data_IF_900389888070
#
_entry.id   IF_900389888070
#
_cell.length_a   1.000
_cell.length_b   1.000
_cell.length_c   1.000
_cell.angle_alpha   90.00
_cell.angle_beta   90.00
_cell.angle_gamma   90.00
#
_symmetry.space_group_name_H-M   'P 1'
#
loop_
_entity.id
_entity.type
_entity.pdbx_description
1 polymer ?
#
# COMPACT_ATOMS: atom_id res chain seq x y z
N UNK A 1 -48.09 -28.54 32.83
CA UNK A 1 -48.12 -27.32 32.72
C UNK A 1 -46.23 -26.56 32.75
N UNK A 2 -45.12 -26.73 32.36
CA UNK A 2 -43.96 -26.09 32.58
C UNK A 2 -43.48 -25.58 31.17
N UNK A 3 -43.96 -24.14 30.91
CA UNK A 3 -43.47 -23.53 29.94
C UNK A 3 -41.98 -23.25 29.96
N UNK A 4 -41.74 -23.52 28.27
CA UNK A 4 -40.19 -23.24 27.94
C UNK A 4 -40.56 -21.55 27.67
N UNK A 5 -39.39 -20.93 28.05
CA UNK A 5 -39.46 -19.81 28.01
C UNK A 5 -37.90 -19.54 27.23
N UNK A 6 -38.22 -19.58 25.55
CA UNK A 6 -36.59 -19.14 24.73
C UNK A 6 -36.47 -18.06 25.45
N UNK A 7 -35.23 -17.99 25.14
CA UNK A 7 -34.50 -16.59 25.60
C UNK A 7 -34.34 -16.36 24.21
N UNK A 8 -34.84 -15.77 23.40
CA UNK A 8 -34.48 -15.48 21.61
C UNK A 8 -33.21 -13.45 22.27
N UNK A 9 -32.74 -13.04 23.26
CA UNK A 9 -32.29 -11.78 23.20
C UNK A 9 -31.32 -11.83 22.81
N UNK A 10 -30.59 -13.17 23.14
CA UNK A 10 -28.99 -13.06 22.86
C UNK A 10 -28.22 -13.33 21.86
N UNK A 11 -28.92 -14.25 21.12
CA UNK A 11 -28.53 -14.89 19.25
C UNK A 11 -28.47 -13.93 18.39
N UNK A 12 -29.56 -12.65 18.43
CA UNK A 12 -29.85 -11.93 17.42
C UNK A 12 -29.17 -10.66 17.32
N UNK A 13 -28.16 -10.37 18.36
CA UNK A 13 -27.39 -8.97 18.57
C UNK A 13 -25.88 -9.74 17.87
N UNK A 14 -25.16 -10.99 17.90
CA UNK A 14 -24.02 -11.60 17.88
C UNK A 14 -24.13 -11.89 16.21
N UNK A 15 -25.13 -12.08 15.83
CA UNK A 15 -25.38 -12.22 14.01
C UNK A 15 -25.00 -10.77 13.44
N UNK A 16 -25.52 -9.95 14.27
CA UNK A 16 -25.42 -8.76 13.31
C UNK A 16 -24.09 -7.77 13.37
N UNK A 17 -23.43 -8.10 14.46
CA UNK A 17 -22.32 -7.50 14.73
C UNK A 17 -21.26 -8.57 13.95
N UNK A 18 -21.22 -9.69 13.37
CA UNK A 18 -20.57 -10.44 12.38
C UNK A 18 -20.42 -9.51 11.15
N UNK A 19 -21.58 -9.87 10.51
CA UNK A 19 -22.06 -9.16 9.39
C UNK A 19 -21.17 -8.21 9.20
N UNK A 20 -21.28 -6.75 9.65
CA UNK A 20 -20.58 -5.77 10.07
C UNK A 20 -19.44 -5.89 9.80
N UNK A 21 -19.13 -6.73 10.89
CA UNK A 21 -17.41 -6.29 10.71
C UNK A 21 -16.69 -7.24 9.35
N UNK A 22 -17.55 -8.38 8.71
CA UNK A 22 -16.72 -8.64 7.57
C UNK A 22 -17.01 -7.81 6.67
N UNK A 23 -18.35 -7.26 6.28
CA UNK A 23 -17.97 -6.02 5.32
C UNK A 23 -17.11 -4.93 5.43
N UNK A 24 -16.72 -4.63 6.29
CA UNK A 24 -15.74 -3.32 6.71
C UNK A 24 -14.53 -4.12 6.53
N UNK A 25 -14.14 -5.39 6.61
CA UNK A 25 -13.13 -6.07 6.29
C UNK A 25 -13.03 -6.59 4.73
N UNK A 26 -13.75 -6.62 3.95
CA UNK A 26 -13.88 -6.84 2.68
C UNK A 26 -13.79 -5.31 1.98
N UNK A 27 -14.36 -4.43 2.51
CA UNK A 27 -14.38 -2.96 1.99
C UNK A 27 -12.83 -2.51 1.93
N UNK A 28 -12.73 -2.61 3.19
CA UNK A 28 -11.09 -2.39 3.22
C UNK A 28 -9.78 -3.12 2.15
N UNK A 29 -9.88 -3.96 2.13
CA UNK A 29 -9.24 -5.59 1.11
C UNK A 29 -9.09 -5.14 -0.20
N UNK A 30 -10.50 -4.39 -0.16
CA UNK A 30 -10.61 -3.98 -1.88
C UNK A 30 -10.26 -2.82 -1.61
N UNK A 31 -10.58 -1.76 -0.91
CA UNK A 31 -9.64 -0.30 -1.38
C UNK A 31 -8.17 -0.55 -1.20
N UNK A 32 -7.69 -1.57 -0.68
CA UNK A 32 -6.31 -2.02 -0.65
C UNK A 32 -5.91 -2.27 -2.04
N UNK A 33 -6.75 -3.28 -2.91
CA UNK A 33 -6.28 -3.79 -3.81
C UNK A 33 -6.46 -2.95 -4.89
N UNK A 34 -7.25 -1.46 -4.78
CA UNK A 34 -7.42 -0.63 -5.51
C UNK A 34 -6.35 0.33 -5.34
N UNK A 35 -5.72 0.40 -4.12
CA UNK A 35 -4.48 1.52 -4.04
C UNK A 35 -3.03 0.40 -4.76
N UNK A 36 -2.71 -0.63 -4.21
CA UNK A 36 -2.15 -1.85 -5.38
C UNK A 36 -1.97 -1.47 -6.54
N UNK A 37 -3.31 -1.83 -7.19
CA UNK A 37 -3.69 -1.40 -8.72
C UNK A 37 -2.76 0.26 -9.10
N UNK A 38 -3.60 1.02 -8.43
CA UNK A 38 -3.25 2.42 -9.05
C UNK A 38 -1.70 2.42 -8.88
N UNK A 39 -1.30 2.56 -7.50
CA UNK A 39 0.17 2.58 -7.38
C UNK A 39 0.93 2.07 -8.09
N UNK A 40 0.73 0.35 -8.64
CA UNK A 40 1.69 0.00 -9.91
C UNK A 40 1.59 0.89 -10.86
N UNK A 41 0.24 0.84 -11.47
CA UNK A 41 0.35 2.19 -12.37
C UNK A 41 0.77 3.32 -12.96
N UNK A 42 0.61 4.09 -11.41
CA UNK A 42 1.62 5.45 -11.49
C UNK A 42 2.83 5.21 -11.28
N UNK A 43 3.23 3.97 -10.76
CA UNK A 43 4.72 3.51 -10.61
C UNK A 43 5.29 3.44 -11.58
N UNK A 44 4.68 3.03 -12.83
CA UNK A 44 5.14 2.38 -14.05
C UNK A 44 5.27 3.67 -15.23
N UNK A 45 4.05 4.47 -15.18
CA UNK A 45 3.96 5.91 -15.77
C UNK A 45 5.05 6.82 -14.94
N UNK A 46 5.63 6.89 -14.14
CA UNK A 46 6.60 7.78 -13.44
C UNK A 46 7.84 7.39 -13.44
N UNK A 47 8.27 6.30 -12.33
CA UNK A 47 9.52 6.01 -12.13
C UNK A 47 10.12 4.70 -12.79
N UNK A 48 9.61 4.08 -13.49
CA UNK A 48 10.01 2.72 -13.86
C UNK A 48 11.13 3.23 -14.94
N UNK A 49 10.70 4.23 -16.00
CA UNK A 49 12.62 4.66 -16.59
C UNK A 49 13.74 4.10 -16.11
N UNK A 50 13.48 4.59 -14.71
CA UNK A 50 14.74 4.55 -13.78
C UNK A 50 15.11 3.05 -12.93
N UNK A 51 13.66 2.79 -12.43
CA UNK A 51 13.57 1.87 -11.23
C UNK A 51 12.78 0.45 -11.76
N UNK A 52 13.22 0.28 -13.46
CA UNK A 52 12.15 -0.87 -13.89
C UNK A 52 11.09 -1.16 -14.24
N UNK A 53 10.51 -1.74 -15.16
CA UNK A 53 8.98 -2.10 -14.94
C UNK A 53 8.84 -2.89 -13.76
N UNK A 54 7.63 -2.44 -12.99
CA UNK A 54 7.13 -3.21 -12.03
C UNK A 54 7.75 -3.09 -10.71
N UNK A 55 8.92 -2.15 -10.78
CA UNK A 55 10.18 -1.80 -9.65
C UNK A 55 11.51 -2.93 -10.01
N UNK A 56 11.16 -3.80 -11.07
CA UNK A 56 12.32 -4.83 -11.27
C UNK A 56 13.09 -4.16 -11.74
N UNK A 57 14.75 -3.64 -11.22
CA UNK A 57 15.76 -3.56 -11.64
C UNK A 57 16.52 -4.60 -11.42
N UNK A 58 17.67 -4.62 -12.17
CA UNK A 58 18.94 -5.39 -11.95
C UNK A 58 19.96 -4.92 -11.67
N UNK A 59 20.31 -2.97 -11.40
CA UNK A 59 21.28 -2.21 -10.56
C UNK A 59 20.64 -2.22 -9.34
N UNK A 60 21.15 -2.86 -8.49
CA UNK A 60 21.03 -2.68 -7.10
C UNK A 60 20.61 -1.40 -6.19
N UNK A 61 21.39 -0.24 -6.70
CA UNK A 61 21.21 1.19 -6.11
C UNK A 61 19.55 1.76 -6.57
N UNK A 62 19.22 1.14 -7.73
CA UNK A 62 17.92 1.29 -8.47
C UNK A 62 16.67 0.79 -7.91
N UNK A 63 16.91 -0.83 -7.79
CA UNK A 63 15.86 -1.71 -7.71
C UNK A 63 15.12 -1.51 -5.91
N UNK A 64 14.22 -1.16 -6.43
CA UNK A 64 13.08 0.01 -5.23
C UNK A 64 12.44 -1.81 -4.03
N UNK A 65 12.72 -2.82 -4.50
CA UNK A 65 11.79 -3.95 -4.55
C UNK A 65 13.10 -4.33 -3.18
N UNK A 66 14.17 -3.66 -2.92
CA UNK A 66 15.17 -3.41 -1.92
C UNK A 66 14.86 -2.47 -1.06
N UNK A 67 13.77 -1.71 -0.80
CA UNK A 67 13.39 -0.47 -0.05
C UNK A 67 13.51 -0.22 1.05
N UNK A 68 12.29 -1.55 1.45
CA UNK A 68 11.57 -1.92 2.72
C UNK A 68 12.97 -2.39 3.69
N UNK A 69 13.68 -3.54 2.92
CA UNK A 69 14.98 -4.50 3.34
C UNK A 69 15.81 -3.67 3.64
N UNK A 70 16.02 -2.55 2.69
CA UNK A 70 16.97 -1.42 3.49
C UNK A 70 16.91 -0.93 4.37
N UNK A 71 15.57 0.05 4.48
CA UNK A 71 15.62 0.78 5.36
C UNK A 71 14.53 0.47 6.39
N UNK A 72 13.68 -0.62 6.51
CA UNK A 72 12.98 -1.01 7.37
C UNK A 72 11.81 -0.49 7.84
N UNK A 73 11.43 0.36 9.15
CA UNK A 73 10.61 1.24 9.78
C UNK A 73 10.87 2.79 8.97
N UNK A 74 12.08 2.90 8.47
CA UNK A 74 11.97 4.17 8.08
C UNK A 74 12.15 4.25 6.22
N UNK A 75 11.30 3.22 6.18
CA UNK A 75 11.87 3.62 4.38
C UNK A 75 9.90 4.34 4.13
N UNK A 76 8.88 4.68 4.73
CA UNK A 76 8.07 5.79 4.40
C UNK A 76 8.70 6.95 4.53
N UNK A 77 9.21 7.22 5.59
CA UNK A 77 10.01 8.72 5.80
C UNK A 77 11.32 9.22 4.35
N UNK A 78 12.40 7.98 4.75
CA UNK A 78 13.21 7.77 3.38
C UNK A 78 12.41 7.88 1.57
N UNK A 79 11.41 7.58 1.48
CA UNK A 79 10.64 7.13 0.50
C UNK A 79 10.29 9.08 0.48
N UNK A 80 9.56 9.09 1.47
CA UNK A 80 8.74 10.50 1.57
C UNK A 80 9.82 11.75 0.85
N UNK A 81 10.87 11.76 1.91
CA UNK A 81 11.67 12.69 1.32
C UNK A 81 12.53 12.81 -0.05
N UNK A 82 12.81 11.25 -0.26
CA UNK A 82 13.13 11.22 -1.62
C UNK A 82 12.82 11.23 -2.52
N UNK A 83 11.39 11.29 -2.84
CA UNK A 83 10.33 11.49 -3.94
C UNK A 83 10.67 13.47 -3.64
N UNK A 84 10.06 13.80 -2.68
CA UNK A 84 9.69 15.15 -2.10
C UNK A 84 11.07 16.32 -2.97
N UNK A 85 12.07 15.28 -2.57
CA UNK A 85 13.67 16.34 -2.64
C UNK A 85 14.36 15.99 -3.97
N UNK A 86 13.81 14.73 -4.88
CA UNK A 86 14.35 14.29 -5.63
C UNK A 86 16.30 13.53 -5.34
N UNK A 87 16.81 12.95 -6.24
CA UNK A 87 18.18 13.24 -6.50
C UNK A 87 18.95 13.92 -7.45
N UNK A 88 18.63 15.30 -7.65
CA UNK A 88 19.36 15.60 -8.98
C UNK A 88 20.68 15.19 -9.96
N UNK A 89 21.52 15.17 -8.96
CA UNK A 89 22.93 14.76 -9.00
C UNK A 89 22.62 13.45 -9.49
N UNK A 90 21.88 12.58 -9.29
CA UNK A 90 21.96 11.07 -9.95
C UNK A 90 20.27 10.95 -10.83
N UNK A 91 19.94 12.37 -11.57
CA UNK A 91 19.10 12.47 -12.53
C UNK A 91 17.70 11.89 -11.99
N UNK A 92 17.19 11.67 -10.65
CA UNK A 92 16.29 11.63 -9.96
C UNK A 92 15.38 12.86 -9.62
N UNK A 93 13.90 13.13 -10.45
CA UNK A 93 13.47 14.72 -10.54
C UNK A 93 12.81 14.81 -8.76
N UNK A 94 12.28 15.88 -8.91
CA UNK A 94 11.32 16.46 -8.07
C UNK A 94 10.01 16.20 -7.77
N UNK A 95 9.16 15.49 -7.38
CA UNK A 95 8.19 14.79 -7.54
C UNK A 95 6.91 15.92 -6.77
N UNK A 96 7.45 16.71 -5.81
CA UNK A 96 6.91 17.26 -4.68
C UNK A 96 5.36 18.50 -5.39
N UNK A 97 4.74 18.62 -5.87
CA UNK A 97 4.02 19.49 -6.62
C UNK A 97 3.76 18.88 -7.86
N UNK A 98 4.86 18.10 -8.10
CA UNK A 98 3.77 17.22 -10.09
C UNK A 98 2.88 16.31 -9.42
N UNK A 99 3.26 15.27 -8.28
CA UNK A 99 2.46 14.40 -7.49
C UNK A 99 1.97 14.59 -6.83
N UNK A 100 0.31 14.31 -6.73
CA UNK A 100 -0.04 14.67 -5.07
C UNK A 100 0.21 13.54 -4.04
N UNK A 101 -0.21 13.77 -3.12
CA UNK A 101 0.59 13.27 -1.37
C UNK A 101 0.03 11.46 -1.55
N UNK A 102 -1.78 11.62 -2.06
CA UNK A 102 -2.28 10.24 -1.99
C UNK A 102 -1.44 9.50 -3.47
N UNK A 103 -1.23 10.25 -4.64
CA UNK A 103 -0.38 9.37 -5.95
C UNK A 103 0.99 8.77 -5.06
N UNK A 104 1.73 9.63 -4.38
CA UNK A 104 3.10 9.00 -3.74
C UNK A 104 2.56 8.21 -2.78
N UNK A 105 1.96 8.18 -1.61
CA UNK A 105 1.24 7.17 -1.00
C UNK A 105 0.85 5.59 -1.91
N UNK A 106 -0.26 5.74 -2.95
CA UNK A 106 -0.26 4.80 -3.71
C UNK A 106 0.99 4.01 -4.37
N UNK A 107 1.78 4.83 -4.83
CA UNK A 107 3.12 4.03 -5.39
C UNK A 107 3.72 3.91 -4.46
N UNK A 108 3.87 4.31 -2.90
CA UNK A 108 4.94 3.56 -2.22
C UNK A 108 4.31 2.05 -1.49
N UNK A 109 2.47 2.35 -1.15
CA UNK A 109 1.96 1.13 -1.07
C UNK A 109 2.41 -0.01 -1.99
N UNK A 110 2.29 0.20 -3.11
CA UNK A 110 2.53 -0.79 -4.50
C UNK A 110 3.91 -1.72 -4.16
N UNK A 111 5.10 -0.41 -3.87
CA UNK A 111 5.79 -0.85 -3.69
C UNK A 111 6.46 -1.67 -2.24
N UNK A 112 5.40 -1.59 -1.20
CA UNK A 112 5.50 -2.41 -0.27
C UNK A 112 4.86 -4.25 -0.86
N UNK A 113 4.35 -4.26 -1.56
CA UNK A 113 3.98 -5.60 -2.22
C UNK A 113 4.90 -6.08 -2.86
N UNK A 114 6.13 -5.66 -3.75
CA UNK A 114 6.69 -6.14 -4.40
C UNK A 114 8.16 -6.45 -3.89
N UNK A 115 8.41 -6.01 -2.67
CA UNK A 115 9.60 -6.60 -1.89
C UNK A 115 10.58 -7.97 -2.24
N UNK A 116 11.51 -8.28 -2.77
CA UNK A 116 12.08 -9.34 -2.74
C UNK A 116 13.27 -9.42 -2.02
N UNK A 117 13.94 -10.28 -1.71
CA UNK A 117 15.13 -10.48 -0.84
C UNK A 117 15.99 -10.84 -1.93
N UNK A 118 17.68 -10.53 -1.93
CA UNK A 118 18.73 -10.38 -3.31
C UNK A 118 19.00 -11.74 -3.64
#
# INVERSE_FOLDING_TARGET
>A
MTGLRVSLGVAALAAAAFCLSWAATLAAQEGSADAITDGRSLFNQYCAHCHGPNAIQGERPLDLRRLTLRYGRQAPEVFGETVSKGRLDKGMPVWKGVLSDEMLRRIFIYLQTVQTQP
#
